data_IF_857026296719
#
_entry.id   IF_857026296719
#
_cell.length_a   1.000
_cell.length_b   1.000
_cell.length_c   1.000
_cell.angle_alpha   90.00
_cell.angle_beta   90.00
_cell.angle_gamma   90.00
#
_symmetry.space_group_name_H-M   'P 1'
#
loop_
_entity.id
_entity.type
_entity.pdbx_description
1 polymer ?
#
# COMPACT_ATOMS: atom_id res chain seq x y z
N UNK A 1 10.71 6.46 -5.70
CA UNK A 1 10.45 6.80 -4.49
C UNK A 1 11.47 5.70 -3.66
N UNK A 2 11.93 6.21 -2.63
CA UNK A 2 12.94 5.25 -1.76
C UNK A 2 11.84 4.13 -0.79
N UNK A 3 12.63 3.37 0.28
CA UNK A 3 11.78 2.11 0.82
C UNK A 3 11.58 2.80 1.89
N UNK A 4 11.57 3.28 2.37
CA UNK A 4 11.28 4.60 3.80
C UNK A 4 9.92 5.12 3.52
N UNK A 5 9.89 5.89 2.16
CA UNK A 5 8.67 6.16 1.89
C UNK A 5 7.48 5.65 1.14
N UNK A 6 8.11 4.39 0.64
CA UNK A 6 6.93 3.01 0.29
C UNK A 6 6.49 2.17 1.71
N UNK A 7 7.52 2.20 2.19
CA UNK A 7 6.91 1.62 3.78
C UNK A 7 5.41 2.34 4.10
N UNK A 8 6.06 4.15 4.41
CA UNK A 8 5.06 4.98 4.99
C UNK A 8 3.90 4.48 4.20
N UNK A 9 3.64 4.68 2.93
CA UNK A 9 2.46 4.70 1.83
C UNK A 9 1.64 3.54 2.42
N UNK A 10 2.73 2.00 2.37
CA UNK A 10 1.95 1.00 2.66
C UNK A 10 0.77 0.90 4.26
N UNK A 11 1.80 1.64 4.97
CA UNK A 11 1.06 1.74 6.33
C UNK A 11 -0.56 2.71 5.93
N UNK A 12 -0.62 3.71 5.85
CA UNK A 12 -1.44 4.76 5.16
C UNK A 12 -2.29 3.92 4.18
N UNK A 13 -2.21 3.02 3.25
CA UNK A 13 -3.08 2.30 2.37
C UNK A 13 -3.67 1.07 3.28
N UNK A 14 -2.95 0.29 4.65
CA UNK A 14 -3.13 -0.52 5.12
C UNK A 14 -4.62 0.30 6.23
N UNK A 15 -4.68 1.72 6.32
CA UNK A 15 -5.72 2.31 7.50
C UNK A 15 -6.44 2.64 6.21
N UNK A 16 -6.40 3.42 5.02
CA UNK A 16 -7.28 3.34 4.44
C UNK A 16 -8.49 1.56 3.73
N UNK A 17 -7.34 0.89 3.58
CA UNK A 17 -8.50 -0.11 3.24
C UNK A 17 -9.37 -1.03 4.84
N UNK A 18 -9.03 -0.75 5.83
CA UNK A 18 -9.64 -1.34 6.93
C UNK A 18 -10.78 -0.40 7.25
N UNK A 19 -10.68 1.27 7.03
CA UNK A 19 -11.37 2.29 6.95
C UNK A 19 -12.50 2.03 6.14
N UNK A 20 -12.33 1.90 4.50
CA UNK A 20 -13.56 1.17 3.71
C UNK A 20 -14.24 -0.08 3.80
N UNK A 21 -13.47 -1.06 3.99
CA UNK A 21 -13.75 -2.13 4.77
C UNK A 21 -14.86 -2.48 5.57
N UNK A 22 -14.78 -1.63 6.70
CA UNK A 22 -15.30 -0.84 7.68
C UNK A 22 -16.73 -0.57 6.95
N UNK A 23 -16.95 0.77 6.19
CA UNK A 23 -17.49 1.00 5.63
C UNK A 23 -18.24 0.53 5.08
N UNK A 24 -18.06 -0.74 4.09
CA UNK A 24 -18.77 -1.46 2.93
C UNK A 24 -19.36 -2.57 3.96
N UNK A 25 -18.97 -3.06 5.23
CA UNK A 25 -19.76 -3.98 6.00
C UNK A 25 -21.02 -3.25 6.84
N UNK A 26 -21.17 -1.57 6.70
CA UNK A 26 -21.87 -1.13 7.29
C UNK A 26 -23.26 -0.55 6.33
N UNK A 27 -22.40 -0.33 4.90
CA UNK A 27 -23.23 -0.38 4.13
C UNK A 27 -24.50 -0.83 3.27
N UNK A 28 -25.92 -0.56 3.52
CA UNK A 28 -27.11 -1.28 2.85
C UNK A 28 -27.58 -0.90 1.58
N UNK A 29 -27.02 0.30 0.79
CA UNK A 29 -27.30 0.57 -0.39
C UNK A 29 -26.02 0.39 -1.11
N UNK A 30 -26.93 -0.53 -2.36
CA UNK A 30 -26.08 -1.04 -3.59
C UNK A 30 -25.18 -0.27 -4.67
N UNK A 31 -25.64 0.82 -4.65
CA UNK A 31 -25.16 1.43 -5.39
C UNK A 31 -23.95 2.06 -4.85
N UNK A 32 -23.93 2.21 -3.60
CA UNK A 32 -22.54 2.90 -2.58
C UNK A 32 -21.97 2.16 -2.23
N UNK A 33 -21.93 0.69 -2.35
CA UNK A 33 -21.55 -0.28 -2.14
C UNK A 33 -20.30 -0.60 -3.34
N UNK A 34 -20.79 -0.84 -4.04
CA UNK A 34 -20.17 -0.93 -6.00
C UNK A 34 -18.87 0.09 -5.44
N UNK A 35 -19.59 1.62 -4.95
CA UNK A 35 -18.28 2.79 -5.61
C UNK A 35 -17.63 2.49 -4.21
N UNK A 36 -17.39 2.11 -2.60
CA UNK A 36 -16.59 1.82 -1.93
C UNK A 36 -15.55 0.63 -2.31
N UNK A 37 -16.48 -0.41 -3.29
CA UNK A 37 -15.50 -1.75 -3.90
C UNK A 37 -14.42 -1.33 -4.76
N UNK A 38 -15.41 -0.26 -5.95
CA UNK A 38 -14.26 0.32 -6.55
C UNK A 38 -12.87 1.38 -6.13
N UNK A 39 -13.35 1.54 -4.73
CA UNK A 39 -12.17 2.63 -4.17
C UNK A 39 -11.53 1.35 -3.38
N UNK A 40 -11.98 0.73 -3.02
CA UNK A 40 -11.09 -1.08 -2.62
C UNK A 40 -9.64 -1.31 -3.50
N UNK A 41 -10.64 -2.01 -4.53
CA UNK A 41 -9.76 -2.15 -5.79
C UNK A 41 -8.94 -1.34 -6.26
N UNK A 42 -8.82 0.26 -6.20
CA UNK A 42 -7.95 1.52 -6.97
C UNK A 42 -6.72 1.33 -5.77
N UNK A 43 -6.82 0.98 -4.21
CA UNK A 43 -5.89 1.30 -3.33
C UNK A 43 -5.39 -0.22 -3.11
N UNK A 44 -5.85 -1.69 -3.34
CA UNK A 44 -5.09 -2.82 -3.75
C UNK A 44 -4.01 -2.83 -5.34
N UNK A 45 -4.80 -2.02 -5.91
CA UNK A 45 -3.70 -1.77 -7.20
C UNK A 45 -2.56 -0.80 -6.94
N UNK A 46 -2.83 0.13 -6.15
CA UNK A 46 -1.61 0.69 -6.08
C UNK A 46 -0.64 -0.26 -4.95
N UNK A 47 -1.46 -0.98 -3.99
CA UNK A 47 -0.44 -1.80 -2.96
C UNK A 47 0.27 -2.87 -3.73
N UNK A 48 0.04 -3.45 -5.25
CA UNK A 48 0.20 -4.48 -5.44
C UNK A 48 1.60 -3.51 -6.38
N UNK A 49 1.54 -2.77 -6.74
CA UNK A 49 2.60 -1.50 -7.45
C UNK A 49 3.21 -1.41 -6.69
N UNK A 50 3.57 -0.52 -5.43
CA UNK A 50 4.46 -0.90 -4.30
C UNK A 50 5.21 -1.50 -3.92
N UNK A 51 4.23 -3.27 -3.60
CA UNK A 51 5.07 -4.26 -3.31
C UNK A 51 6.00 -4.48 -4.74
N UNK A 52 5.79 -4.36 -5.65
CA UNK A 52 6.28 -4.95 -6.78
C UNK A 52 7.33 -4.22 -7.00
N UNK A 53 7.41 -2.49 -6.85
CA UNK A 53 8.90 -1.71 -6.76
C UNK A 53 9.59 -2.03 -5.67
N UNK A 54 8.99 -2.29 -4.96
CA UNK A 54 10.06 -2.41 -3.61
C UNK A 54 10.65 -3.44 -3.65
N UNK A 55 9.99 -5.15 -4.37
CA UNK A 55 11.26 -5.98 -4.64
C UNK A 55 12.22 -5.79 -5.58
N UNK A 56 12.03 -4.65 -6.32
CA UNK A 56 13.11 -4.49 -7.14
C UNK A 56 14.12 -3.27 -6.23
N UNK A 57 14.26 -3.11 -5.41
CA UNK A 57 14.88 -2.39 -4.48
C UNK A 57 16.10 -3.23 -4.12
N UNK A 58 17.48 -3.33 -4.79
CA UNK A 58 18.52 -4.23 -4.10
C UNK A 58 18.63 -3.25 -2.99
N UNK A 59 18.78 -3.60 -2.13
CA UNK A 59 19.36 -3.54 -0.80
C UNK A 59 20.87 -3.28 -0.92
N UNK A 60 21.66 -2.17 -1.43
CA UNK A 60 23.22 -2.15 -1.55
C UNK A 60 24.02 -2.71 -0.36
N UNK A 61 24.64 -3.50 -0.11
CA UNK A 61 25.42 -3.64 0.65
C UNK A 61 25.86 -2.44 1.17
N UNK A 62 26.15 -2.07 2.59
CA UNK A 62 27.09 -0.79 2.83
C UNK A 62 28.15 -1.76 2.90
N UNK A 63 29.25 -1.78 1.92
CA UNK A 63 30.38 -1.87 1.42
C UNK A 63 31.22 -1.21 2.73
N UNK A 64 31.41 -1.15 3.61
CA UNK A 64 32.27 -0.90 4.88
C UNK A 64 33.61 -0.94 4.44
N UNK A 65 34.30 -0.14 3.57
CA UNK A 65 35.27 -0.16 3.16
C UNK A 65 36.10 0.92 4.73
N UNK A 66 36.00 0.04 5.40
CA UNK A 66 37.02 0.42 6.64
C UNK A 66 38.20 -0.19 6.48
N UNK A 67 39.07 0.65 5.40
CA UNK A 67 40.39 0.66 5.26
C UNK A 67 41.32 1.55 5.79
N UNK A 68 41.74 1.22 7.06
CA UNK A 68 42.79 1.64 7.83
C UNK A 68 43.12 1.44 8.83
#
# INVERSE_FOLDING_TARGET
MNAYKASQRLYEISTELTKLADQLGRTTNLREREVIEQDINIIENEFFSLKHQLKNIELSPIVDNIEN
#
